data_IF_308082668917
#
_entry.id   IF_308082668917
#
_cell.length_a   1.000
_cell.length_b   1.000
_cell.length_c   1.000
_cell.angle_alpha   90.00
_cell.angle_beta   90.00
_cell.angle_gamma   90.00
#
_symmetry.space_group_name_H-M   'P 1'
#
loop_
_entity.id
_entity.type
_entity.pdbx_description
1 polymer ?
#
# COMPACT_ATOMS: atom_id res chain seq x y z
N UNK A 1 6.41 21.07 9.51
CA UNK A 1 6.17 20.64 8.22
C UNK A 1 5.78 19.26 8.67
N UNK A 2 4.63 19.06 7.79
CA UNK A 2 3.83 17.81 7.80
C UNK A 2 4.46 16.95 6.85
N UNK A 3 4.51 15.59 7.36
CA UNK A 3 4.35 14.34 6.39
C UNK A 3 3.68 14.35 5.52
N UNK A 4 4.27 13.43 4.37
CA UNK A 4 3.33 12.69 3.37
C UNK A 4 3.18 11.25 3.46
N UNK A 5 2.03 10.33 3.43
CA UNK A 5 1.71 9.87 3.69
C UNK A 5 1.50 8.80 2.44
N UNK A 6 2.23 7.73 2.82
CA UNK A 6 2.27 6.67 1.73
C UNK A 6 1.58 5.34 2.20
N UNK A 7 0.79 4.79 1.59
CA UNK A 7 0.39 3.58 1.69
C UNK A 7 0.85 2.57 1.01
N UNK A 8 1.06 1.57 1.49
CA UNK A 8 1.64 -0.06 0.63
C UNK A 8 0.74 -0.74 1.06
N UNK A 9 -0.09 -1.79 -0.53
CA UNK A 9 -0.63 -2.59 -0.21
C UNK A 9 0.16 -3.95 -0.86
N UNK A 10 0.90 -4.73 0.41
CA UNK A 10 0.48 -6.57 0.06
C UNK A 10 2.24 -6.15 -0.10
N UNK A 11 2.63 -7.69 -0.61
CA UNK A 11 3.97 -7.83 -0.54
C UNK A 11 4.51 -7.95 0.74
N UNK A 12 6.05 -8.74 0.89
CA UNK A 12 7.02 -8.05 1.92
C UNK A 12 8.34 -7.78 1.53
N UNK A 13 9.32 -8.61 0.68
CA UNK A 13 10.27 -8.25 0.82
C UNK A 13 10.37 -6.57 -0.36
N UNK A 14 9.82 -6.20 -1.03
CA UNK A 14 9.22 -5.21 -1.54
C UNK A 14 9.12 -4.15 -0.90
N UNK A 15 8.02 -4.29 -0.35
CA UNK A 15 7.46 -3.55 1.17
C UNK A 15 8.04 -3.59 1.87
N UNK A 16 8.58 -4.07 2.61
CA UNK A 16 9.84 -3.54 3.59
C UNK A 16 11.15 -3.05 2.85
N UNK A 17 11.94 -3.32 1.62
CA UNK A 17 12.39 -1.95 1.32
C UNK A 17 12.14 -0.55 0.91
N UNK A 18 10.68 -0.56 0.61
CA UNK A 18 10.33 0.24 -0.16
C UNK A 18 10.00 1.03 1.45
N UNK A 19 9.64 0.54 2.42
CA UNK A 19 8.83 1.36 3.53
C UNK A 19 10.27 1.61 4.26
N UNK A 20 11.18 0.92 3.98
CA UNK A 20 12.63 1.73 4.85
C UNK A 20 12.90 2.63 4.15
N UNK A 21 13.29 2.56 2.85
CA UNK A 21 13.37 3.56 2.14
C UNK A 21 12.50 4.54 2.69
N UNK A 22 11.53 4.87 2.61
CA UNK A 22 10.62 5.96 2.50
C UNK A 22 10.69 6.54 3.42
N UNK A 23 10.75 5.48 4.81
CA UNK A 23 10.54 5.78 6.45
C UNK A 23 11.91 7.01 6.47
N UNK A 24 13.16 6.62 6.10
CA UNK A 24 14.46 7.19 5.65
C UNK A 24 13.99 8.69 5.41
N UNK A 25 13.31 8.95 4.45
CA UNK A 25 13.26 10.00 3.76
C UNK A 25 12.36 10.93 4.35
N UNK A 26 11.63 10.22 5.61
CA UNK A 26 10.56 11.01 6.53
C UNK A 26 9.49 11.42 5.80
N UNK A 27 9.10 10.11 5.32
CA UNK A 27 7.47 9.88 4.84
C UNK A 27 6.84 9.04 5.77
N UNK A 28 5.65 9.32 6.06
CA UNK A 28 5.05 8.81 6.99
C UNK A 28 4.48 6.74 6.20
N UNK A 29 4.57 6.25 6.40
CA UNK A 29 4.43 5.09 5.99
C UNK A 29 3.63 3.90 6.72
N UNK A 30 2.30 3.25 5.98
CA UNK A 30 1.46 2.67 6.15
C UNK A 30 1.39 1.73 5.67
N UNK A 31 1.25 0.02 5.79
CA UNK A 31 1.27 -0.88 5.09
C UNK A 31 0.35 -1.61 5.18
N UNK A 32 -0.54 -2.47 4.57
CA UNK A 32 -1.63 -3.90 4.59
C UNK A 32 -0.89 -4.75 4.08
N UNK A 33 -1.25 -5.80 4.52
CA UNK A 33 -1.23 -7.26 4.36
C UNK A 33 -1.73 -8.33 4.54
N UNK A 34 -2.30 -8.92 4.12
CA UNK A 34 -3.51 -9.96 3.96
C UNK A 34 -2.42 -11.43 4.64
N UNK A 35 -1.31 -11.52 4.84
CA UNK A 35 -0.93 -12.34 5.42
C UNK A 35 0.36 -12.72 6.81
N UNK A 36 -0.52 -13.09 8.14
CA UNK A 36 -0.65 -12.78 9.37
C UNK A 36 1.18 -12.64 9.98
N UNK A 37 1.84 -13.77 9.25
CA UNK A 37 3.14 -13.56 9.38
C UNK A 37 3.78 -12.77 8.73
N UNK A 38 3.38 -12.59 7.86
CA UNK A 38 4.28 -11.20 6.76
C UNK A 38 4.25 -9.51 8.01
N UNK A 39 2.99 -9.53 8.44
CA UNK A 39 2.38 -8.35 9.25
C UNK A 39 3.52 -8.76 10.05
N UNK A 40 3.35 -9.49 10.73
CA UNK A 40 4.54 -10.05 11.93
C UNK A 40 5.86 -9.76 11.87
N UNK A 41 6.56 -10.19 10.59
CA UNK A 41 7.87 -9.59 9.71
C UNK A 41 7.89 -8.28 10.00
N UNK A 42 6.85 -7.62 9.08
CA UNK A 42 6.68 -6.25 8.60
C UNK A 42 6.81 -4.81 9.85
N UNK A 43 6.01 -5.48 10.87
CA UNK A 43 5.94 -4.64 12.39
C UNK A 43 7.37 -5.01 12.96
N UNK A 44 8.44 -5.67 12.40
CA UNK A 44 9.39 -5.23 13.22
C UNK A 44 10.38 -4.05 12.74
N UNK A 45 9.62 -3.53 11.73
CA UNK A 45 10.39 -1.99 11.42
C UNK A 45 9.80 -1.13 11.98
N UNK A 46 11.06 0.17 12.96
CA UNK A 46 10.50 1.09 13.61
C UNK A 46 10.10 1.69 12.89
N UNK A 47 8.51 2.78 12.98
CA UNK A 47 7.55 3.63 12.71
C UNK A 47 6.86 2.92 11.57
N UNK A 48 7.01 2.11 11.39
CA UNK A 48 5.66 1.53 10.15
C UNK A 48 4.83 1.11 10.79
N UNK A 49 3.63 1.15 10.14
CA UNK A 49 2.10 0.99 10.91
C UNK A 49 1.89 -0.20 9.75
N UNK A 50 1.90 -1.50 10.42
CA UNK A 50 0.66 -2.52 10.15
C UNK A 50 -0.46 -2.37 10.13
N UNK A 51 -1.53 -2.85 9.03
CA UNK A 51 -2.68 -2.90 9.03
C UNK A 51 -2.78 -4.84 8.61
N UNK A 52 -3.59 -5.54 9.44
CA UNK A 52 -3.71 -7.04 8.90
C UNK A 52 -5.16 -7.08 8.27
N UNK A 53 -5.02 -7.22 7.13
CA UNK A 53 -5.94 -7.47 6.09
C UNK A 53 -6.18 -7.13 4.37
N UNK A 54 -7.54 -7.61 3.63
CA UNK A 54 -7.32 -7.55 2.31
C UNK A 54 -7.50 -6.25 1.82
N UNK A 55 -6.25 -5.44 0.85
CA UNK A 55 -6.59 -4.25 0.41
C UNK A 55 -7.59 -4.63 -0.76
N UNK A 56 -7.98 -5.40 -1.06
CA UNK A 56 -9.18 -4.79 -1.97
C UNK A 56 -10.53 -4.59 -1.68
N UNK A 57 -10.69 -4.70 -0.34
CA UNK A 57 -11.62 -4.07 1.08
C UNK A 57 -11.96 -3.10 0.94
N UNK A 58 -12.71 -2.31 0.63
CA UNK A 58 -12.89 -0.72 0.96
C UNK A 58 -12.82 -0.52 2.11
N UNK A 59 -13.21 -1.39 2.92
CA UNK A 59 -13.09 -0.82 4.63
C UNK A 59 -11.87 -1.12 5.43
N UNK A 60 -11.21 -2.15 4.70
CA UNK A 60 -9.78 -2.10 5.57
C UNK A 60 -9.13 -1.29 4.88
N UNK A 61 -8.85 -0.24 3.81
CA UNK A 61 -8.25 0.75 3.09
C UNK A 61 -8.94 2.00 3.69
N UNK A 62 -10.40 1.98 4.89
CA UNK A 62 -10.72 3.25 5.10
C UNK A 62 -9.97 2.50 6.45
N UNK A 63 -9.63 1.68 7.55
CA UNK A 63 -9.15 1.55 8.52
C UNK A 63 -7.65 2.02 8.14
N UNK A 64 -6.86 2.08 7.03
CA UNK A 64 -5.74 2.43 7.01
C UNK A 64 -5.73 3.74 6.67
N UNK A 65 -6.56 4.69 6.45
CA UNK A 65 -6.26 5.92 6.62
C UNK A 65 -6.21 6.11 5.23
N UNK A 66 -7.36 5.80 3.99
CA UNK A 66 -6.90 5.76 2.63
C UNK A 66 -7.03 7.47 2.23
N UNK A 67 -8.27 7.99 3.32
CA UNK A 67 -8.14 9.62 2.74
C UNK A 67 -7.51 10.33 3.00
N UNK A 68 -6.19 10.00 3.90
CA UNK A 68 -5.55 10.83 4.39
C UNK A 68 -4.32 10.70 3.44
N UNK A 69 -4.19 9.46 2.69
CA UNK A 69 -2.46 9.00 1.83
C UNK A 69 -2.44 9.87 1.02
N UNK A 70 -1.28 10.58 0.69
CA UNK A 70 -0.63 11.03 -0.45
C UNK A 70 -0.86 9.97 -1.97
N UNK A 71 0.05 8.84 -1.51
CA UNK A 71 0.12 8.28 -2.13
C UNK A 71 0.13 6.80 -2.21
N UNK A 72 -0.35 5.98 -2.91
CA UNK A 72 -0.89 4.64 -2.73
C UNK A 72 -0.02 3.85 -3.92
N UNK A 73 0.87 2.42 -3.50
CA UNK A 73 1.34 1.95 -4.25
C UNK A 73 0.78 0.36 -3.77
N UNK A 74 0.27 -0.35 -5.13
CA UNK A 74 -0.13 -2.24 -4.63
C UNK A 74 0.79 -2.82 -5.10
N UNK A 75 1.70 -3.53 -4.09
CA UNK A 75 2.71 -4.32 -4.14
C UNK A 75 2.47 -5.56 -4.03
N UNK A 76 1.03 -6.34 -4.50
CA UNK A 76 0.56 -7.58 -4.12
C UNK A 76 1.17 -8.49 -5.78
N UNK A 77 1.10 -9.44 -5.25
CA UNK A 77 1.58 -11.37 -6.60
C UNK A 77 0.49 -11.08 -7.48
N UNK A 78 -0.66 -10.30 -7.24
CA UNK A 78 -2.03 -10.53 -8.44
C UNK A 78 -1.72 -9.01 -8.95
N UNK A 79 -1.90 -8.93 -10.28
CA UNK A 79 -2.27 -7.83 -11.08
C UNK A 79 -3.32 -6.89 -10.90
N UNK A 80 -4.35 -8.18 -10.76
CA UNK A 80 -5.83 -7.91 -11.15
C UNK A 80 -6.41 -7.04 -10.02
N UNK A 81 -5.82 -7.67 -8.26
CA UNK A 81 -5.77 -7.14 -7.20
C UNK A 81 -5.24 -5.65 -7.32
N UNK A 82 -3.74 -5.23 -7.60
CA UNK A 82 -3.04 -3.98 -7.96
C UNK A 82 -3.99 -2.97 -8.40
N UNK A 83 -4.46 -3.41 -9.72
CA UNK A 83 -5.33 -2.62 -10.09
C UNK A 83 -6.68 -2.45 -9.55
N UNK A 84 -7.62 -3.08 -9.09
CA UNK A 84 -8.53 -2.66 -8.18
C UNK A 84 -8.52 -1.70 -7.07
N UNK A 85 -6.93 -2.11 -5.62
CA UNK A 85 -6.36 -1.29 -5.00
C UNK A 85 -6.14 0.28 -5.50
N UNK A 86 -5.65 0.27 -6.80
CA UNK A 86 -5.42 1.49 -6.76
C UNK A 86 -6.39 1.98 -7.39
N UNK A 87 -7.58 1.95 -8.19
CA UNK A 87 -8.47 2.05 -8.66
C UNK A 87 -9.40 2.77 -7.58
N UNK A 88 -9.71 2.03 -6.16
CA UNK A 88 -10.36 2.54 -4.80
C UNK A 88 -9.61 3.70 -4.54
N UNK A 89 -8.28 3.38 -4.15
CA UNK A 89 -7.37 4.63 -3.90
C UNK A 89 -7.76 5.55 -4.61
N UNK A 90 -8.01 5.84 -5.24
CA UNK A 90 -7.96 7.12 -6.58
C UNK A 90 -9.59 7.69 -6.67
N UNK A 91 -10.38 6.44 -6.87
CA UNK A 91 -11.73 7.09 -6.96
C UNK A 91 -12.29 7.08 -5.93
N UNK A 92 -12.46 6.49 -4.46
CA UNK A 92 -13.40 6.21 -3.31
C UNK A 92 -12.53 7.07 -2.21
N UNK A 93 -11.42 7.12 -2.28
CA UNK A 93 -10.57 8.23 -0.75
C UNK A 93 -9.70 8.97 -1.93
N UNK A 94 -9.74 9.36 -2.98
CA UNK A 94 -8.99 10.43 -3.63
C UNK A 94 -7.23 10.52 -3.48
N UNK A 95 -6.54 9.62 -3.48
CA UNK A 95 -5.59 9.26 -3.05
C UNK A 95 -4.96 10.35 -4.59
N UNK A 96 -3.92 11.45 -4.61
CA UNK A 96 -3.75 12.06 -5.69
C UNK A 96 -2.84 10.61 -6.79
N UNK A 97 -1.83 10.36 -6.06
CA UNK A 97 -0.85 9.42 -6.67
C UNK A 97 -1.13 7.45 -6.32
N UNK A 98 -1.39 6.86 -7.25
CA UNK A 98 -1.54 5.90 -7.05
C UNK A 98 -0.51 5.14 -8.13
N UNK A 99 0.15 3.36 -7.77
CA UNK A 99 1.08 2.64 -8.46
C UNK A 99 0.87 1.69 -8.34
N UNK A 100 0.63 0.82 -9.60
CA UNK A 100 0.06 -0.61 -9.09
C UNK A 100 1.28 -1.22 -9.96
N UNK A 101 1.42 -2.26 -9.31
CA UNK A 101 3.06 -3.37 -9.75
C UNK A 101 1.95 -4.14 -10.69
N UNK A 102 2.39 -4.17 -11.81
CA UNK A 102 1.73 -5.06 -12.70
C UNK A 102 3.04 -5.87 -13.81
N UNK A 103 2.81 -7.36 -13.59
CA UNK A 103 4.28 -7.95 -14.20
C UNK A 103 3.97 -8.20 -15.85
N UNK A 104 2.11 -8.53 -15.66
CA UNK A 104 1.14 -8.82 -17.45
C UNK A 104 1.20 -7.73 -17.86
N UNK A 105 1.98 -6.79 -18.98
CA UNK A 105 1.47 -5.54 -19.46
C UNK A 105 0.37 -5.59 -20.49
N UNK A 106 -0.30 -6.93 -20.51
CA UNK A 106 -1.73 -6.92 -21.41
C UNK A 106 -2.62 -6.26 -20.63
N UNK A 107 -2.54 -6.80 -19.41
CA UNK A 107 -3.24 -6.26 -17.72
C UNK A 107 -3.59 -4.13 -17.87
N UNK A 108 -2.77 -3.48 -18.28
CA UNK A 108 -3.03 -2.49 -18.38
C UNK A 108 -3.78 -2.03 -19.97
N UNK A 109 -4.40 -2.42 -20.72
CA UNK A 109 -4.47 -2.29 -22.06
C UNK A 109 -5.93 -2.42 -21.66
N UNK A 110 -6.70 -1.16 -21.40
CA UNK A 110 -8.21 -0.72 -21.94
C UNK A 110 -8.51 0.17 -23.18
#
# INVERSE_FOLDING_TARGET
MMKKNVLLVGGLHKAMSLAQSLLNKGYAVTVINDNYNDCMTLASIEDLEVIFGDGTKPFVLEEADGENMDIAIALTNKDDDNLVICELCKKKFHVKKTVALVRDPQKTRF
#
